data_IF_521601185110
#
_entry.id   IF_521601185110
#
_cell.length_a   1.000
_cell.length_b   1.000
_cell.length_c   1.000
_cell.angle_alpha   90.00
_cell.angle_beta   90.00
_cell.angle_gamma   90.00
#
_symmetry.space_group_name_H-M   'P 1'
#
loop_
_entity.id
_entity.type
_entity.pdbx_description
1 polymer ?
#
# COMPACT_ATOMS: atom_id res chain seq x y z
N UNK A 1 22.98 -1.13 7.03
CA UNK A 1 22.09 -2.41 7.41
C UNK A 1 21.42 -3.25 6.48
N UNK A 2 22.08 -4.98 6.39
CA UNK A 2 21.83 -5.22 5.43
C UNK A 2 20.30 -5.56 5.17
N UNK A 3 20.11 -6.43 4.50
CA UNK A 3 18.72 -6.09 3.70
C UNK A 3 17.49 -6.94 4.72
N UNK A 4 18.18 -8.45 5.16
CA UNK A 4 17.26 -9.33 6.33
C UNK A 4 16.94 -8.01 7.29
N UNK A 5 18.02 -7.20 7.84
CA UNK A 5 17.24 -6.69 8.61
C UNK A 5 16.47 -5.15 8.71
N UNK A 6 16.49 -4.74 7.27
CA UNK A 6 15.68 -3.93 7.02
C UNK A 6 14.21 -4.40 6.68
N UNK A 7 13.97 -5.25 6.22
CA UNK A 7 12.98 -6.23 6.30
C UNK A 7 12.51 -6.53 7.11
N UNK A 8 13.11 -6.84 8.52
CA UNK A 8 12.63 -7.12 9.76
C UNK A 8 11.94 -6.05 10.44
N UNK A 9 12.43 -5.01 10.49
CA UNK A 9 12.49 -3.63 11.18
C UNK A 9 11.45 -3.00 10.69
N UNK A 10 11.06 -3.26 8.88
CA UNK A 10 9.71 -2.78 8.44
C UNK A 10 8.50 -3.49 8.73
N UNK A 11 8.69 -4.70 8.74
CA UNK A 11 7.56 -5.56 9.37
C UNK A 11 7.22 -5.26 10.23
N UNK A 12 8.56 -5.71 11.31
CA UNK A 12 7.61 -5.42 13.01
C UNK A 12 7.10 -3.59 13.01
N UNK A 13 7.71 -2.25 12.29
CA UNK A 13 7.28 -0.99 12.25
C UNK A 13 5.95 -1.01 11.69
N UNK A 14 5.54 -1.90 10.97
CA UNK A 14 4.55 -1.96 9.97
C UNK A 14 3.35 -2.39 10.52
N UNK A 15 3.77 -3.57 11.93
CA UNK A 15 2.69 -4.44 12.76
C UNK A 15 2.48 -3.49 13.35
N UNK A 16 3.38 -2.48 14.23
CA UNK A 16 2.99 -2.04 15.65
C UNK A 16 2.26 -0.81 15.43
N UNK A 17 3.05 -0.13 14.55
CA UNK A 17 2.39 1.25 14.76
C UNK A 17 0.96 1.22 14.63
N UNK A 18 0.36 0.31 13.41
CA UNK A 18 -1.06 0.37 13.51
C UNK A 18 -2.13 -0.03 14.77
N UNK A 19 -1.09 -1.07 15.42
CA UNK A 19 -1.21 -1.50 16.94
C UNK A 19 -1.93 -0.61 17.76
N UNK A 20 -0.59 0.24 17.97
CA UNK A 20 -0.55 1.55 19.45
C UNK A 20 -1.18 2.71 18.75
N UNK A 21 -1.54 2.93 17.34
CA UNK A 21 -2.41 4.39 17.10
C UNK A 21 -3.95 3.45 16.86
N UNK A 22 -4.23 2.06 17.00
CA UNK A 22 -5.56 1.84 17.02
C UNK A 22 -6.37 1.71 18.33
N UNK A 23 -5.87 2.51 19.55
CA UNK A 23 -6.66 3.13 20.16
C UNK A 23 -7.41 4.58 20.20
N UNK A 24 -6.32 5.02 19.05
CA UNK A 24 -6.63 6.94 19.03
C UNK A 24 -7.47 6.80 17.73
N UNK A 25 -8.52 7.58 18.10
CA UNK A 25 -9.60 8.12 16.99
C UNK A 25 -10.64 7.01 16.67
N UNK A 26 -10.56 6.07 17.71
CA UNK A 26 -11.98 5.01 17.04
C UNK A 26 -13.22 5.45 16.91
N UNK A 27 -13.73 6.07 15.63
CA UNK A 27 -15.05 5.46 15.31
C UNK A 27 -15.16 4.77 13.61
N UNK A 28 -14.87 3.11 13.93
CA UNK A 28 -15.44 2.53 12.82
C UNK A 28 -16.99 2.73 12.78
N UNK A 29 -17.39 3.38 11.94
CA UNK A 29 -18.59 3.02 11.82
C UNK A 29 -19.33 2.03 11.88
N UNK A 30 -19.90 1.65 12.63
CA UNK A 30 -20.88 -0.21 12.58
C UNK A 30 -21.57 -0.52 11.00
N UNK A 31 -21.55 -1.30 10.55
CA UNK A 31 -22.15 -2.46 9.78
C UNK A 31 -23.79 -1.57 10.39
N UNK A 32 -24.98 -1.14 9.36
CA UNK A 32 -26.01 -0.76 9.16
C UNK A 32 -26.12 0.61 9.61
N UNK A 33 -25.21 1.35 9.67
CA UNK A 33 -25.09 2.91 9.17
C UNK A 33 -25.59 3.34 7.95
N UNK A 34 -26.63 4.20 8.09
CA UNK A 34 -27.19 3.91 6.39
C UNK A 34 -26.54 5.04 5.14
N UNK A 35 -25.35 5.60 5.69
CA UNK A 35 -24.26 5.93 4.81
C UNK A 35 -23.04 5.24 5.43
N UNK A 36 -21.99 4.87 4.22
CA UNK A 36 -20.67 4.49 4.43
C UNK A 36 -20.16 4.90 3.06
N UNK A 37 -19.43 6.16 3.17
CA UNK A 37 -18.96 6.77 2.34
C UNK A 37 -17.73 6.45 1.80
N UNK A 38 -16.92 6.10 1.12
CA UNK A 38 -15.94 5.25 0.11
C UNK A 38 -15.10 6.50 0.85
N UNK A 39 -14.34 6.23 1.81
CA UNK A 39 -12.91 7.47 1.71
C UNK A 39 -11.78 7.79 1.03
N UNK A 40 -12.37 7.62 -0.39
CA UNK A 40 -11.62 7.89 -1.51
C UNK A 40 -10.74 9.15 -1.68
N UNK A 41 -10.72 10.31 -0.95
CA UNK A 41 -10.16 11.23 -1.18
C UNK A 41 -8.92 10.88 -0.26
N UNK A 42 -9.36 9.90 1.18
CA UNK A 42 -8.13 9.78 2.04
C UNK A 42 -7.64 8.81 1.76
N UNK A 43 -7.79 8.10 1.02
CA UNK A 43 -7.48 6.58 0.34
C UNK A 43 -6.09 7.47 -0.57
N UNK A 44 -6.66 8.08 -1.56
CA UNK A 44 -5.39 8.96 -2.63
C UNK A 44 -4.77 9.55 -1.78
N UNK A 45 -5.21 10.26 -0.41
CA UNK A 45 -3.99 11.24 0.06
C UNK A 45 -3.37 10.10 0.69
N UNK A 46 -3.69 9.41 1.12
CA UNK A 46 -2.72 7.94 1.91
C UNK A 46 -1.77 7.31 1.30
N UNK A 47 -2.25 6.79 -0.07
CA UNK A 47 -1.09 5.96 -0.51
C UNK A 47 0.20 7.05 -1.52
N UNK A 48 -0.35 8.56 -1.67
CA UNK A 48 0.30 9.84 -2.15
C UNK A 48 1.35 9.57 -0.84
N UNK A 49 0.84 10.17 0.39
CA UNK A 49 1.87 10.11 1.22
C UNK A 49 2.85 9.04 1.62
N UNK A 50 1.99 8.21 1.47
CA UNK A 50 2.38 6.57 2.01
C UNK A 50 4.13 6.52 0.69
N UNK A 51 3.54 6.20 -0.44
CA UNK A 51 4.54 6.27 -1.25
C UNK A 51 6.03 7.10 -1.52
N UNK A 52 5.44 8.86 -1.22
CA UNK A 52 6.44 9.43 -1.39
C UNK A 52 7.58 9.61 -0.24
N UNK A 53 6.77 9.18 1.72
CA UNK A 53 7.57 9.01 1.87
C UNK A 53 8.07 7.43 2.22
N UNK A 54 7.86 6.43 1.81
CA UNK A 54 8.24 4.97 1.64
C UNK A 54 9.45 5.32 0.52
N UNK A 55 9.59 5.96 -0.49
CA UNK A 55 10.75 5.79 -1.54
C UNK A 55 11.84 7.11 -1.34
N UNK A 56 11.29 8.16 -0.37
CA UNK A 56 11.99 8.63 -0.11
C UNK A 56 13.04 8.11 0.96
N UNK A 57 12.12 7.38 2.26
CA UNK A 57 13.48 6.78 3.16
C UNK A 57 13.48 5.68 2.46
N UNK A 58 13.46 4.59 1.24
CA UNK A 58 13.97 3.32 0.41
C UNK A 58 15.01 4.17 -0.22
N UNK A 59 14.99 5.09 -0.79
CA UNK A 59 15.98 6.18 -1.49
C UNK A 59 17.04 6.63 -0.81
N UNK A 60 16.75 6.80 0.23
CA UNK A 60 17.97 7.90 1.25
C UNK A 60 18.86 6.29 1.86
N UNK A 61 18.04 5.25 2.34
CA UNK A 61 18.77 3.93 3.03
C UNK A 61 19.62 3.39 1.97
N UNK A 62 19.33 3.48 0.45
CA UNK A 62 19.84 2.74 -0.42
C UNK A 62 19.97 1.51 -0.54
N UNK A 63 20.61 1.14 -1.69
CA UNK A 63 20.85 -0.44 -2.10
C UNK A 63 19.10 -0.83 -3.06
N UNK A 64 19.11 -1.15 -3.56
CA UNK A 64 17.46 -1.67 -4.71
C UNK A 64 17.22 -3.31 -4.48
N UNK A 65 17.22 -3.86 -2.89
CA UNK A 65 17.02 -5.05 -2.48
C UNK A 65 15.90 -5.61 -2.09
N UNK A 66 15.47 -6.75 -1.47
CA UNK A 66 13.84 -6.74 -1.11
C UNK A 66 13.39 -6.33 0.06
N UNK A 67 14.35 -5.71 1.25
CA UNK A 67 14.53 -5.07 2.27
C UNK A 67 14.63 -3.84 2.44
N UNK A 68 14.90 -3.00 1.21
CA UNK A 68 14.46 -1.87 0.42
C UNK A 68 12.79 -1.46 -0.10
N UNK A 69 12.59 -2.83 -0.51
CA UNK A 69 11.63 -2.38 -0.84
C UNK A 69 10.41 -2.71 0.22
N UNK A 70 10.36 -3.73 1.09
CA UNK A 70 10.16 -3.66 2.53
C UNK A 70 9.46 -2.66 3.47
N UNK A 71 10.70 -1.97 3.40
CA UNK A 71 10.52 -0.28 3.89
C UNK A 71 9.68 0.56 3.21
N UNK A 72 9.32 0.46 1.86
CA UNK A 72 8.78 0.85 0.97
C UNK A 72 6.90 0.84 1.39
N UNK A 73 7.23 -0.72 1.28
CA UNK A 73 5.84 -0.95 1.35
C UNK A 73 5.13 -0.85 2.80
N UNK A 74 6.05 -1.20 4.00
CA UNK A 74 5.70 -0.05 5.31
C UNK A 74 4.88 0.63 5.41
N UNK A 75 5.63 2.21 5.17
CA UNK A 75 5.19 3.41 4.96
C UNK A 75 3.51 3.16 4.02
N UNK A 76 3.28 2.44 2.66
CA UNK A 76 2.44 2.45 2.02
C UNK A 76 1.28 2.03 3.10
N UNK A 77 1.58 0.71 3.24
CA UNK A 77 0.73 -0.01 4.47
C UNK A 77 0.25 0.89 5.34
N UNK A 78 1.09 1.46 6.34
CA UNK A 78 0.57 2.32 7.43
C UNK A 78 -0.35 3.45 6.80
N UNK A 79 -0.41 4.35 5.69
CA UNK A 79 -0.68 5.22 5.32
C UNK A 79 -2.24 4.34 5.04
N UNK A 80 -2.55 3.41 3.91
CA UNK A 80 -3.44 2.81 3.88
C UNK A 80 -4.35 2.14 5.01
N UNK A 81 -3.67 1.40 5.59
CA UNK A 81 -4.75 1.48 6.96
C UNK A 81 -4.78 2.62 7.87
N UNK A 82 -4.39 3.52 7.55
CA UNK A 82 -4.84 4.51 8.27
C UNK A 82 -6.61 5.05 7.62
N UNK A 83 -5.95 5.39 6.42
CA UNK A 83 -7.50 6.05 5.56
C UNK A 83 -8.69 4.63 5.86
N UNK A 84 -8.20 3.50 6.18
CA UNK A 84 -8.82 2.56 6.03
C UNK A 84 -9.68 2.10 7.35
N UNK A 85 -9.02 2.51 8.41
CA UNK A 85 -9.91 1.67 9.71
C UNK A 85 -11.22 2.38 9.98
N UNK A 86 -11.36 3.72 9.76
CA UNK A 86 -12.60 4.47 9.55
C UNK A 86 -13.78 3.80 8.29
N UNK A 87 -13.27 3.50 7.86
CA UNK A 87 -13.85 1.98 6.92
C UNK A 87 -14.11 0.76 6.94
N UNK A 88 -13.00 -0.07 6.64
CA UNK A 88 -12.88 -1.60 7.37
C UNK A 88 -12.76 -1.75 8.45
N UNK A 89 -13.01 -3.22 9.41
CA UNK A 89 -12.36 -3.75 10.15
C UNK A 89 -10.77 -3.76 9.74
N UNK A 90 -9.87 -3.35 9.29
CA UNK A 90 -8.11 -3.40 9.17
C UNK A 90 -7.85 -3.46 10.02
N UNK A 91 -6.86 -4.11 10.80
CA UNK A 91 -6.02 -4.13 11.87
C UNK A 91 -4.38 -4.31 11.22
N UNK A 92 -3.64 -3.68 12.45
CA UNK A 92 -2.08 -3.76 12.27
C UNK A 92 -1.79 -5.03 10.78
N UNK A 93 -2.04 -5.96 10.77
CA UNK A 93 -1.52 -7.02 9.83
C UNK A 93 -2.00 -6.26 8.25
N UNK A 94 -2.69 -5.60 7.90
CA UNK A 94 -2.94 -4.82 6.61
C UNK A 94 -1.84 -4.75 6.41
N UNK A 95 -0.92 -3.52 6.62
CA UNK A 95 -0.04 -2.85 6.89
C UNK A 95 1.14 -4.10 6.91
N UNK A 96 1.72 -4.91 7.89
CA UNK A 96 2.44 -6.24 7.66
C UNK A 96 2.53 -6.62 6.21
N UNK A 97 1.22 -7.08 5.94
CA UNK A 97 0.96 -7.42 4.38
C UNK A 97 1.39 -6.86 3.21
N UNK A 98 1.15 -5.63 3.42
CA UNK A 98 1.89 -4.51 2.76
C UNK A 98 3.91 -4.59 2.06
N UNK A 99 3.62 -4.72 3.62
CA UNK A 99 5.58 -4.30 3.45
C UNK A 99 6.41 -5.65 3.18
N UNK A 100 5.40 -7.32 3.31
CA UNK A 100 5.58 -8.57 3.12
C UNK A 100 5.69 -8.69 0.97
N UNK A 101 4.66 -8.08 0.84
CA UNK A 101 4.37 -8.42 -0.45
C UNK A 101 5.24 -6.99 -1.47
N UNK A 102 5.64 -5.99 -1.37
CA UNK A 102 6.25 -5.02 -1.74
C UNK A 102 7.84 -5.71 -1.89
N UNK A 103 8.06 -6.57 -0.35
CA UNK A 103 9.58 -7.05 -0.33
C UNK A 103 9.71 -8.31 -1.87
N UNK A 104 8.92 -8.54 -2.13
CA UNK A 104 8.59 -9.19 -3.35
C UNK A 104 8.92 -8.72 -4.92
N UNK A 105 8.84 -7.69 -5.21
CA UNK A 105 9.20 -6.62 -6.10
C UNK A 105 10.53 -7.38 -7.13
N UNK A 106 11.29 -7.52 -6.39
CA UNK A 106 12.76 -7.83 -6.82
C UNK A 106 12.85 -9.25 -7.32
N UNK A 107 11.70 -9.89 -7.25
CA UNK A 107 11.99 -11.30 -8.03
C UNK A 107 10.93 -11.82 -8.90
N UNK A 108 9.98 -10.63 -9.37
CA UNK A 108 9.09 -10.49 -10.45
C UNK A 108 9.41 -10.01 -12.00
N UNK A 109 10.69 -9.56 -11.90
CA UNK A 109 11.35 -8.84 -12.64
C UNK A 109 10.71 -7.75 -13.56
N UNK A 110 10.61 -7.44 -14.74
CA UNK A 110 9.75 -6.54 -15.20
C UNK A 110 7.71 -6.79 -15.11
N UNK A 111 7.57 -7.80 -13.81
CA UNK A 111 6.37 -7.52 -13.79
C UNK A 111 6.48 -7.84 -12.36
N UNK A 112 7.47 -7.44 -11.39
CA UNK A 112 7.50 -6.83 -9.93
C UNK A 112 5.78 -6.67 -9.35
N UNK A 113 5.64 -5.55 -10.46
CA UNK A 113 4.33 -4.79 -9.40
C UNK A 113 3.08 -5.87 -9.35
N UNK A 114 3.06 -6.53 -10.49
CA UNK A 114 1.83 -7.49 -10.48
C UNK A 114 2.13 -8.74 -9.71
N UNK A 115 3.38 -9.45 -8.82
CA UNK A 115 4.01 -9.91 -8.52
C UNK A 115 3.55 -9.50 -7.19
N UNK A 116 4.05 -8.41 -7.07
CA UNK A 116 3.77 -7.30 -5.65
C UNK A 116 1.92 -7.09 -4.98
N UNK A 117 1.26 -7.35 -6.54
CA UNK A 117 0.09 -6.65 -6.33
C UNK A 117 -0.82 -7.94 -5.69
N UNK A 118 -0.06 -9.31 -6.34
CA UNK A 118 -0.92 -10.59 -6.00
C UNK A 118 -0.82 -10.53 -4.44
N UNK A 119 0.77 -10.77 -4.37
CA UNK A 119 1.02 -11.25 -2.71
C UNK A 119 0.38 -10.23 -1.66
N UNK A 120 0.08 -8.58 -1.99
CA UNK A 120 -0.55 -7.73 -0.93
C UNK A 120 -1.76 -8.54 -0.93
N UNK A 121 -2.31 -8.42 -2.11
CA UNK A 121 -4.09 -8.82 -2.28
C UNK A 121 -4.23 -10.13 -1.43
N UNK A 122 -3.82 -10.80 -1.80
CA UNK A 122 -3.92 -12.39 -1.08
C UNK A 122 -3.61 -12.23 0.45
N UNK A 123 -2.32 -11.83 1.13
CA UNK A 123 -1.90 -11.24 2.19
C UNK A 123 -2.68 -10.62 3.26
N UNK A 124 -3.21 -9.38 2.52
CA UNK A 124 -4.37 -8.68 2.89
C UNK A 124 -5.87 -9.02 3.44
N UNK A 125 -6.25 -10.23 2.46
CA UNK A 125 -7.52 -11.00 2.23
C UNK A 125 -7.52 -11.80 3.66
N UNK A 126 -6.74 -12.18 4.28
CA UNK A 126 -6.30 -12.90 5.47
C UNK A 126 -6.52 -12.35 6.69
N UNK A 127 -6.18 -10.90 6.74
CA UNK A 127 -6.67 -10.17 7.78
C UNK A 127 -8.33 -9.69 7.60
N UNK A 128 -8.55 -9.49 6.67
CA UNK A 128 -9.60 -9.04 5.87
C UNK A 128 -11.01 -9.49 6.93
N UNK A 129 -11.67 -9.18 7.44
CA UNK A 129 -13.22 -9.88 7.94
C UNK A 129 -14.68 -8.86 6.81
N UNK A 130 -14.47 -8.83 5.42
CA UNK A 130 -15.26 -8.82 4.37
C UNK A 130 -15.59 -9.47 3.69
N UNK A 131 -16.38 -9.67 2.95
CA UNK A 131 -17.58 -10.15 1.31
C UNK A 131 -16.17 -9.05 0.48
N UNK A 132 -16.59 -10.31 -1.07
CA UNK A 132 -15.46 -9.51 -2.18
C UNK A 132 -14.39 -9.69 -2.21
N UNK A 133 -13.49 -10.34 -1.29
CA UNK A 133 -12.48 -10.43 -1.36
C UNK A 133 -11.61 -10.77 -2.58
N UNK A 134 -12.30 -11.70 -3.33
CA UNK A 134 -11.73 -11.66 -5.00
C UNK A 134 -11.47 -10.68 -5.79
N UNK A 135 -12.06 -9.50 -5.41
CA UNK A 135 -12.03 -8.44 -6.46
C UNK A 135 -10.63 -7.90 -5.62
N UNK A 136 -10.43 -7.44 -4.68
CA UNK A 136 -9.15 -6.79 -4.03
C UNK A 136 -8.48 -7.95 -4.48
N UNK A 137 -8.11 -9.19 -4.60
CA UNK A 137 -6.63 -9.63 -5.01
C UNK A 137 -6.51 -9.48 -6.53
N UNK A 138 -7.28 -9.16 -7.37
CA UNK A 138 -7.63 -8.62 -8.97
C UNK A 138 -7.39 -7.24 -8.99
N UNK A 139 -7.94 -6.40 -8.23
CA UNK A 139 -7.53 -5.07 -8.50
C UNK A 139 -6.43 -4.52 -7.85
N UNK A 140 -5.59 -5.26 -6.70
CA UNK A 140 -3.98 -5.04 -6.60
C UNK A 140 -3.13 -5.50 -7.51
N UNK A 141 -3.67 -6.52 -8.27
CA UNK A 141 -2.74 -7.13 -9.41
C UNK A 141 -2.59 -6.26 -10.47
N UNK A 142 -3.88 -5.69 -10.80
CA UNK A 142 -3.97 -4.90 -12.09
C UNK A 142 -3.25 -3.35 -11.72
N UNK A 143 -3.45 -2.75 -10.63
CA UNK A 143 -3.17 -1.47 -10.24
C UNK A 143 -1.55 -1.33 -9.87
N UNK A 144 -0.88 -2.40 -8.99
CA UNK A 144 0.35 -2.61 -8.88
C UNK A 144 0.84 -3.08 -10.35
N UNK A 145 0.64 -3.42 -10.96
CA UNK A 145 1.18 -4.09 -12.51
C UNK A 145 0.95 -2.65 -13.22
N UNK A 146 0.31 -1.91 -13.29
CA UNK A 146 -0.13 -0.92 -14.28
C UNK A 146 0.94 0.60 -13.69
N UNK A 147 0.98 0.46 -12.09
CA UNK A 147 2.24 1.04 -11.58
C UNK A 147 3.30 0.65 -11.74
N UNK A 148 3.88 -0.25 -11.80
CA UNK A 148 5.07 -0.43 -12.78
C UNK A 148 5.40 -0.11 -13.91
N UNK A 149 4.61 -0.25 -14.97
CA UNK A 149 4.69 0.28 -15.79
C UNK A 149 4.67 1.95 -15.86
N UNK A 150 3.83 2.51 -15.46
CA UNK A 150 4.09 3.86 -15.40
C UNK A 150 5.67 4.79 -14.66
N UNK A 151 5.90 3.58 -13.80
CA UNK A 151 7.13 3.82 -12.96
C UNK A 151 8.26 4.05 -13.82
N UNK A 152 8.38 2.75 -14.93
CA UNK A 152 9.40 2.72 -15.92
C UNK A 152 9.05 3.87 -16.70
N UNK A 153 7.94 4.31 -17.67
CA UNK A 153 7.88 4.94 -18.80
C UNK A 153 7.68 6.52 -18.20
N UNK A 154 7.09 6.82 -16.95
CA UNK A 154 7.11 8.39 -16.81
C UNK A 154 7.89 8.72 -15.31
N UNK A 155 7.98 7.67 -14.24
CA UNK A 155 8.45 8.07 -12.87
C UNK A 155 10.41 8.58 -13.13
N UNK A 156 10.63 7.23 -13.92
CA UNK A 156 12.36 7.16 -14.59
C UNK A 156 12.73 8.48 -15.15
N UNK A 157 12.31 8.81 -16.04
CA UNK A 157 12.21 9.80 -16.97
C UNK A 157 12.25 11.63 -16.22
N UNK A 158 11.33 11.59 -15.49
CA UNK A 158 11.32 12.76 -14.17
C UNK A 158 11.99 12.83 -13.67
N UNK A 159 12.36 11.34 -12.98
CA UNK A 159 13.14 11.69 -12.23
C UNK A 159 15.06 11.88 -12.60
N UNK A 160 15.42 11.35 -13.67
CA UNK A 160 16.06 11.56 -14.74
C UNK A 160 16.01 13.01 -14.87
N UNK A 161 15.53 14.11 -14.84
CA UNK A 161 15.24 15.14 -15.42
C UNK A 161 15.27 15.94 -14.27
N UNK A 162 14.57 16.13 -13.37
CA UNK A 162 14.42 16.67 -12.03
C UNK A 162 15.35 16.34 -10.62
N UNK A 163 15.82 15.21 -10.77
CA UNK A 163 16.77 14.74 -9.64
C UNK A 163 15.43 13.84 -8.83
N UNK A 164 16.20 12.72 -8.53
CA UNK A 164 15.46 11.65 -7.85
C UNK A 164 13.91 11.79 -6.91
N UNK A 165 14.54 12.65 -5.45
CA UNK A 165 13.31 13.00 -4.84
C UNK A 165 12.14 13.55 -5.70
N UNK A 166 12.77 14.78 -6.06
CA UNK A 166 11.10 15.66 -6.86
C UNK A 166 10.65 15.06 -7.97
N UNK A 167 11.53 13.62 -8.84
CA UNK A 167 10.88 12.90 -9.97
C UNK A 167 9.97 11.48 -9.10
N UNK A 168 10.35 11.11 -7.98
CA UNK A 168 9.65 10.20 -7.23
C UNK A 168 8.61 10.90 -6.27
N UNK A 169 8.58 12.07 -6.03
CA UNK A 169 7.08 12.99 -5.51
C UNK A 169 6.09 13.16 -6.81
N UNK A 170 6.47 13.36 -7.49
CA UNK A 170 5.76 13.47 -8.98
C UNK A 170 5.41 12.45 -9.24
N UNK A 171 6.15 11.52 -9.36
CA UNK A 171 5.77 10.14 -9.90
C UNK A 171 4.86 9.27 -9.52
N UNK A 172 5.25 9.39 -7.80
CA UNK A 172 3.96 8.84 -7.14
C UNK A 172 3.03 9.60 -6.60
N UNK A 173 2.92 11.07 -7.13
CA UNK A 173 1.63 11.62 -7.30
C UNK A 173 0.38 10.71 -8.51
N UNK A 174 1.28 10.95 -9.66
CA UNK A 174 0.23 9.90 -11.02
C UNK A 174 0.52 8.58 -10.46
N UNK A 175 0.89 7.60 -9.74
CA UNK A 175 1.01 6.49 -9.85
C UNK A 175 0.21 6.22 -8.21
N UNK A 176 -0.24 7.04 -7.59
CA UNK A 176 -1.05 7.30 -6.04
C UNK A 176 -2.34 7.67 -6.93
N UNK A 177 -2.48 8.10 -7.78
CA UNK A 177 -3.66 8.78 -8.51
C UNK A 177 -4.31 7.50 -8.82
N UNK A 178 -3.69 6.88 -10.01
CA UNK A 178 -4.26 5.76 -10.94
C UNK A 178 -3.94 4.55 -10.26
N UNK A 179 -3.19 4.20 -9.74
CA UNK A 179 -3.60 3.20 -8.84
C UNK A 179 -4.64 2.92 -7.47
N UNK A 180 -4.63 4.02 -6.82
CA UNK A 180 -5.98 4.12 -6.07
C UNK A 180 -7.00 4.40 -6.83
N UNK A 181 -7.32 5.30 -8.00
CA UNK A 181 -8.47 4.76 -8.69
C UNK A 181 -9.22 3.60 -9.11
N UNK A 182 -7.77 2.77 -9.78
CA UNK A 182 -8.15 1.14 -9.89
C UNK A 182 -8.30 0.30 -8.77
N UNK A 183 -7.96 0.69 -7.46
CA UNK A 183 -8.51 0.13 -6.23
C UNK A 183 -10.32 0.64 -5.71
N UNK A 184 -10.44 1.86 -6.09
CA UNK A 184 -11.87 2.14 -5.40
C UNK A 184 -12.77 0.91 -5.97
N UNK A 185 -12.58 0.91 -6.97
CA UNK A 185 -13.89 -0.46 -7.43
C UNK A 185 -13.57 -1.39 -6.76
N UNK A 186 -12.71 -2.16 -6.20
CA UNK A 186 -12.11 -3.02 -5.39
C UNK A 186 -12.67 -3.21 -4.10
N UNK A 187 -12.19 -1.49 -3.72
CA UNK A 187 -12.47 -1.55 -2.25
C UNK A 187 -14.18 -1.09 -2.10
N UNK A 188 -14.74 -0.94 -3.39
CA UNK A 188 -16.25 -0.54 -2.73
C UNK A 188 -17.10 -1.68 -3.15
N UNK A 189 -16.58 -2.84 -3.46
CA UNK A 189 -17.25 -3.87 -3.23
C UNK A 189 -16.45 -4.98 -2.08
N UNK A 190 -16.16 -4.62 -1.07
CA UNK A 190 -15.67 -5.27 0.15
C UNK A 190 -16.85 -4.89 1.07
N UNK A 191 -17.62 -5.59 1.30
CA UNK A 191 -18.51 -5.69 2.41
C UNK A 191 -18.08 -6.38 3.72
N UNK A 192 -17.96 -5.23 4.78
CA UNK A 192 -17.53 -5.91 6.42
C UNK A 192 -18.62 -6.73 6.86
N UNK A 193 -18.34 -8.05 7.27
CA UNK A 193 -18.53 -9.30 7.96
C UNK A 193 -19.69 -8.64 9.27
N UNK A 194 -20.51 -8.51 9.62
CA UNK A 194 -21.15 -9.00 10.91
C UNK A 194 -20.89 -10.08 11.55
N UNK A 195 -20.01 -9.90 12.59
CA UNK A 195 -19.83 -11.46 13.60
C UNK A 195 -21.14 -11.18 14.36
#
# INVERSE_FOLDING_TARGET
>A
MDEITKAIVSAVIAYVIPRALGGVGKTFTPAGSAKRDLPWVQWIIASFIGGALGGAFSGAIGNQGFGNWAVYGAAIGIMQWFALRAYLPVGGWWALASAIGWAFVPFGGPFGGVLAGLIIGILQTIGLKAEGKGWWIGGNALAWGLTSVIGLYLVEPIGSAFGFILGWIIGWGVIALIGSILLLLPLARLTPKTD
#
